data_IF_570832802872
#
_entry.id   IF_570832802872
#
_cell.length_a   1.000
_cell.length_b   1.000
_cell.length_c   1.000
_cell.angle_alpha   90.00
_cell.angle_beta   90.00
_cell.angle_gamma   90.00
#
_symmetry.space_group_name_H-M   'P 1'
#
loop_
_entity.id
_entity.type
_entity.pdbx_description
1 polymer ?
#
# COMPACT_ATOMS: atom_id res chain seq x y z
N UNK A 1 12.65 0.43 -38.25
CA UNK A 1 12.34 1.48 -37.10
C UNK A 1 10.65 1.91 -37.60
N UNK A 2 10.06 1.02 -38.49
CA UNK A 2 9.10 1.87 -39.34
C UNK A 2 7.50 0.88 -38.66
N UNK A 3 7.83 0.07 -37.97
CA UNK A 3 6.34 -0.84 -37.44
C UNK A 3 6.15 -0.83 -36.01
N UNK A 4 6.50 0.35 -35.37
CA UNK A 4 6.32 0.70 -34.14
C UNK A 4 4.91 1.25 -33.42
N UNK A 5 4.05 1.55 -34.17
CA UNK A 5 2.43 1.42 -34.06
C UNK A 5 2.10 0.22 -33.76
N UNK A 6 2.42 -0.90 -34.41
CA UNK A 6 1.32 -2.00 -34.24
C UNK A 6 1.72 -2.86 -33.31
N UNK A 7 1.08 -2.43 -31.98
CA UNK A 7 0.80 -3.50 -30.76
C UNK A 7 -0.06 -4.24 -30.89
N UNK A 8 -0.29 -5.46 -30.51
CA UNK A 8 -1.62 -6.28 -30.39
C UNK A 8 -2.12 -5.80 -28.77
N UNK A 9 -3.00 -4.51 -28.99
CA UNK A 9 -3.55 -4.16 -27.80
C UNK A 9 -4.51 -4.76 -26.67
N UNK A 10 -5.44 -5.60 -27.57
CA UNK A 10 -6.32 -6.49 -27.26
C UNK A 10 -5.49 -7.75 -26.51
N UNK A 11 -5.23 -7.84 -25.71
CA UNK A 11 -4.75 -8.96 -24.53
C UNK A 11 -5.52 -8.68 -23.54
N UNK A 12 -6.21 -10.15 -23.36
CA UNK A 12 -6.90 -10.08 -21.44
C UNK A 12 -5.94 -9.26 -20.61
N UNK A 13 -5.05 -9.06 -20.41
CA UNK A 13 -4.38 -8.24 -19.56
C UNK A 13 -4.63 -6.52 -19.91
N UNK A 14 -4.74 -6.04 -20.75
CA UNK A 14 -4.81 -4.65 -21.12
C UNK A 14 -6.70 -4.37 -20.58
N UNK A 15 -6.58 -2.94 -19.82
CA UNK A 15 -7.95 -2.42 -19.61
C UNK A 15 -8.59 -1.83 -20.79
N UNK A 16 -10.04 -1.78 -21.45
CA UNK A 16 -10.48 -1.23 -21.95
C UNK A 16 -10.15 0.37 -22.26
N UNK A 17 -9.86 1.00 -21.31
CA UNK A 17 -9.59 2.28 -20.99
C UNK A 17 -7.59 2.35 -21.89
N UNK A 18 -6.79 1.80 -21.79
CA UNK A 18 -5.86 1.59 -22.39
C UNK A 18 -5.64 1.32 -23.59
N UNK A 19 -6.65 0.14 -23.96
CA UNK A 19 -6.88 0.21 -25.38
C UNK A 19 -7.17 1.13 -25.97
N UNK A 20 -8.29 2.18 -25.66
CA UNK A 20 -8.21 3.00 -26.57
C UNK A 20 -7.72 4.46 -26.20
N UNK A 21 -6.79 4.34 -25.21
CA UNK A 21 -6.08 5.34 -25.11
C UNK A 21 -4.95 5.43 -26.08
N UNK A 22 -4.50 4.26 -26.84
CA UNK A 22 -3.97 3.56 -27.29
C UNK A 22 -4.02 3.74 -28.56
N UNK A 23 -5.47 3.33 -29.45
CA UNK A 23 -6.36 3.77 -30.39
C UNK A 23 -6.36 5.28 -31.12
N UNK A 24 -6.76 5.91 -29.72
CA UNK A 24 -6.49 7.54 -30.33
C UNK A 24 -5.14 8.18 -30.43
N UNK A 25 -4.21 7.37 -29.63
CA UNK A 25 -2.52 8.26 -29.64
C UNK A 25 -2.35 7.74 -31.23
N UNK A 26 -2.85 6.64 -31.59
CA UNK A 26 -2.25 6.19 -33.31
C UNK A 26 -2.73 6.86 -34.13
N UNK A 27 -4.34 7.54 -33.80
CA UNK A 27 -5.11 7.60 -34.75
C UNK A 27 -5.05 8.90 -34.72
N UNK A 28 -4.59 9.93 -33.50
CA UNK A 28 -4.19 11.08 -33.65
C UNK A 28 -2.91 11.58 -34.35
N UNK A 29 -1.52 10.47 -34.22
CA UNK A 29 -0.91 10.78 -35.38
C UNK A 29 -0.81 10.61 -36.35
N UNK A 30 -1.88 9.51 -36.92
CA UNK A 30 -2.27 9.52 -38.59
C UNK A 30 -3.18 10.43 -38.97
N UNK A 31 -4.06 11.26 -38.20
CA UNK A 31 -4.77 12.74 -38.33
C UNK A 31 -3.54 13.47 -38.62
N UNK A 32 -2.64 13.90 -38.03
CA UNK A 32 -2.08 15.11 -38.05
C UNK A 32 -0.84 14.70 -39.83
N UNK A 33 -0.46 13.59 -39.53
CA UNK A 33 0.50 13.09 -40.77
C UNK A 33 -0.54 12.94 -42.02
N UNK A 34 -1.60 12.85 -41.94
CA UNK A 34 -2.79 12.91 -43.22
C UNK A 34 -2.81 14.42 -43.49
N UNK A 35 -3.07 15.10 -42.51
CA UNK A 35 -3.42 16.60 -42.72
C UNK A 35 -1.93 17.53 -43.03
N UNK A 36 -1.05 17.45 -43.02
CA UNK A 36 0.58 17.33 -43.05
C UNK A 36 1.17 17.55 -44.67
N UNK A 37 0.95 15.83 -44.50
CA UNK A 37 1.77 15.67 -45.75
C UNK A 37 1.08 14.72 -47.15
N UNK A 38 -0.22 14.89 -46.85
CA UNK A 38 -1.58 13.74 -48.06
C UNK A 38 -2.80 14.71 -47.47
N UNK A 39 -3.94 13.52 -47.60
CA UNK A 39 -5.22 14.33 -47.86
C UNK A 39 -5.73 14.97 -46.26
N UNK A 40 -5.53 16.54 -46.30
CA UNK A 40 -6.21 16.88 -44.98
C UNK A 40 -8.01 16.71 -44.82
N UNK A 41 -8.73 16.43 -45.89
CA UNK A 41 -9.83 16.16 -45.79
C UNK A 41 -9.85 14.68 -45.12
N UNK A 42 -9.07 13.75 -45.25
CA UNK A 42 -9.28 12.45 -44.70
C UNK A 42 -8.49 12.68 -43.16
N UNK A 43 -7.67 13.00 -43.21
CA UNK A 43 -7.16 13.40 -41.69
C UNK A 43 -8.00 13.87 -40.93
N UNK A 44 -8.67 15.12 -41.19
CA UNK A 44 -9.91 15.67 -40.18
C UNK A 44 -11.38 14.39 -40.66
N UNK A 45 -11.78 13.86 -41.01
CA UNK A 45 -12.34 12.74 -41.11
C UNK A 45 -11.99 11.89 -39.47
N UNK A 46 -10.95 11.79 -39.53
CA UNK A 46 -10.16 10.35 -38.95
C UNK A 46 -10.15 11.20 -37.50
N UNK A 47 -9.69 12.49 -37.19
CA UNK A 47 -9.44 13.77 -36.19
C UNK A 47 -11.03 13.91 -35.65
N UNK A 48 -11.90 13.78 -36.16
CA UNK A 48 -13.45 14.49 -35.88
C UNK A 48 -13.97 12.96 -35.02
N UNK A 49 -13.67 11.79 -35.77
CA UNK A 49 -13.86 10.31 -34.79
C UNK A 49 -13.74 10.05 -33.71
N UNK A 50 -12.05 10.59 -33.94
CA UNK A 50 -11.17 10.26 -32.65
C UNK A 50 -11.23 11.21 -31.53
N UNK A 51 -11.97 12.67 -32.03
CA UNK A 51 -12.18 14.02 -30.59
C UNK A 51 -13.25 13.08 -30.09
N UNK A 52 -14.49 12.26 -30.84
CA UNK A 52 -15.92 11.96 -30.00
C UNK A 52 -15.27 10.94 -28.74
N UNK A 53 -14.50 9.55 -29.20
CA UNK A 53 -13.73 8.62 -28.37
C UNK A 53 -12.89 9.25 -27.15
N UNK A 54 -11.80 10.54 -27.42
CA UNK A 54 -10.82 10.76 -26.63
C UNK A 54 -11.67 11.55 -25.36
N UNK A 55 -12.52 12.23 -25.32
CA UNK A 55 -13.97 13.19 -25.24
C UNK A 55 -14.48 11.82 -24.12
N UNK A 56 -14.99 10.71 -24.49
CA UNK A 56 -15.83 9.93 -24.12
C UNK A 56 -14.36 9.08 -22.92
N UNK A 57 -13.53 9.04 -23.25
CA UNK A 57 -12.74 8.34 -22.03
C UNK A 57 -11.75 9.22 -21.72
N UNK A 58 -11.95 10.85 -22.27
CA UNK A 58 -11.46 11.71 -20.91
C UNK A 58 -9.94 12.21 -21.40
N UNK A 59 -9.44 11.64 -22.50
CA UNK A 59 -7.93 11.63 -22.79
C UNK A 59 -7.98 13.54 -23.32
N UNK A 60 -7.98 14.30 -22.09
CA UNK A 60 -7.84 15.63 -22.18
C UNK A 60 -6.47 16.24 -23.12
N UNK A 61 -5.25 15.51 -23.41
CA UNK A 61 -3.88 15.67 -23.89
C UNK A 61 -4.71 15.48 -25.44
N UNK A 62 -4.84 14.43 -25.75
CA UNK A 62 -5.51 13.93 -26.81
C UNK A 62 -6.22 14.85 -27.27
N UNK A 63 -7.45 15.52 -26.72
CA UNK A 63 -8.85 16.52 -27.03
C UNK A 63 -7.96 17.49 -27.83
N UNK A 64 -6.74 18.04 -26.58
CA UNK A 64 -6.18 19.20 -26.89
C UNK A 64 -5.98 19.26 -28.98
N UNK A 65 -5.07 18.27 -28.45
CA UNK A 65 -4.04 18.06 -29.79
C UNK A 65 -5.35 18.06 -31.56
N UNK A 66 -6.21 17.12 -30.68
CA UNK A 66 -7.48 17.26 -32.38
C UNK A 66 -7.95 17.91 -32.30
N UNK A 67 -8.62 18.88 -31.54
CA UNK A 67 -9.33 20.16 -31.72
C UNK A 67 -8.16 21.48 -32.31
N UNK A 68 -7.45 21.00 -32.16
CA UNK A 68 -6.18 22.05 -32.60
C UNK A 68 -6.18 21.87 -34.32
N UNK A 69 -5.63 20.32 -34.61
CA UNK A 69 -5.91 19.96 -35.64
C UNK A 69 -7.44 20.38 -36.48
N UNK A 70 -8.59 20.24 -35.86
CA UNK A 70 -9.71 20.36 -36.55
C UNK A 70 -9.88 21.55 -36.83
N UNK A 71 -9.65 22.80 -36.00
CA UNK A 71 -9.90 24.37 -35.87
C UNK A 71 -8.64 24.65 -37.11
N UNK A 72 -7.38 24.57 -37.04
CA UNK A 72 -6.79 24.65 -38.20
C UNK A 72 -7.39 24.43 -39.55
N UNK A 73 -7.90 23.04 -39.95
CA UNK A 73 -8.83 22.94 -40.94
C UNK A 73 -10.01 23.69 -41.30
N UNK A 74 -10.52 23.99 -40.46
CA UNK A 74 -11.74 24.94 -40.27
C UNK A 74 -11.58 26.08 -40.42
N UNK A 75 -10.35 26.83 -40.17
CA UNK A 75 -9.50 27.95 -40.70
C UNK A 75 -9.24 28.12 -41.99
N UNK A 76 -7.95 27.36 -42.76
CA UNK A 76 -8.00 26.78 -43.81
C UNK A 76 -9.25 26.79 -45.31
N UNK A 77 -10.26 25.54 -44.63
CA UNK A 77 -11.64 26.05 -45.28
C UNK A 77 -12.76 27.58 -45.41
N UNK A 78 -12.18 28.42 -44.51
CA UNK A 78 -12.96 29.31 -44.05
C UNK A 78 -14.36 28.95 -43.44
N UNK A 79 -13.91 27.79 -42.43
CA UNK A 79 -15.00 27.62 -42.06
C UNK A 79 -15.61 28.28 -41.03
N UNK A 80 -16.52 29.51 -40.57
CA UNK A 80 -15.85 30.44 -39.51
C UNK A 80 -16.53 29.61 -38.44
N UNK A 81 -18.41 29.34 -38.59
CA UNK A 81 -18.62 28.72 -37.10
C UNK A 81 -17.71 27.81 -36.25
N UNK A 82 -17.05 26.53 -37.33
CA UNK A 82 -16.73 25.31 -36.92
C UNK A 82 -15.54 25.55 -36.82
N UNK A 83 -14.73 26.79 -37.15
CA UNK A 83 -13.66 27.48 -36.31
C UNK A 83 -13.93 27.85 -34.85
N UNK A 84 -14.69 28.44 -34.66
CA UNK A 84 -15.10 29.46 -33.11
C UNK A 84 -15.56 27.98 -32.64
N UNK A 85 -16.27 26.78 -33.02
CA UNK A 85 -16.19 25.57 -31.97
C UNK A 85 -15.35 25.26 -31.80
N UNK A 86 -14.34 24.40 -32.89
CA UNK A 86 -13.02 23.84 -32.30
C UNK A 86 -12.52 24.88 -31.50
N UNK A 87 -12.43 26.07 -31.50
CA UNK A 87 -11.65 26.85 -30.84
C UNK A 87 -12.04 26.84 -29.32
N UNK A 88 -13.44 27.00 -28.64
CA UNK A 88 -14.10 26.69 -27.78
C UNK A 88 -13.73 25.19 -27.03
N UNK A 89 -13.64 24.65 -27.70
CA UNK A 89 -13.22 22.87 -27.34
C UNK A 89 -11.44 23.04 -26.72
N UNK A 90 -10.54 23.95 -27.79
CA UNK A 90 -9.23 23.92 -27.15
C UNK A 90 -9.28 24.55 -25.80
N UNK A 91 -9.84 25.82 -25.61
CA UNK A 91 -9.89 26.67 -24.30
C UNK A 91 -10.00 25.75 -23.64
N UNK A 92 -11.40 25.29 -23.37
CA UNK A 92 -11.79 24.11 -22.71
C UNK A 92 -10.97 23.00 -21.85
N UNK A 93 -10.28 22.35 -22.79
CA UNK A 93 -9.31 21.16 -22.66
C UNK A 93 -8.17 21.71 -22.35
N UNK A 94 -7.58 22.40 -22.44
CA UNK A 94 -6.60 23.21 -22.52
C UNK A 94 -5.98 23.90 -21.03
N UNK A 95 -7.46 24.29 -20.66
CA UNK A 95 -7.71 24.65 -19.28
C UNK A 95 -7.58 23.73 -18.03
N UNK A 96 -8.23 22.15 -18.47
CA UNK A 96 -8.53 21.01 -17.70
C UNK A 96 -7.18 20.79 -17.65
N UNK A 97 -6.17 20.47 -18.88
CA UNK A 97 -5.16 20.03 -19.18
C UNK A 97 -4.21 20.64 -18.11
N UNK A 98 -4.05 21.76 -18.08
CA UNK A 98 -3.29 22.80 -17.24
C UNK A 98 -3.56 22.12 -16.08
N UNK A 99 -4.54 21.84 -15.34
CA UNK A 99 -4.76 21.72 -13.96
C UNK A 99 -4.32 20.17 -13.36
N UNK A 100 -4.34 19.33 -14.43
CA UNK A 100 -3.61 18.35 -14.46
C UNK A 100 -2.60 18.08 -14.05
N UNK A 101 -1.78 19.03 -15.03
CA UNK A 101 -0.17 18.53 -14.93
C UNK A 101 0.03 19.38 -13.42
N UNK A 102 -0.79 20.64 -13.42
CA UNK A 102 -0.50 21.09 -11.92
C UNK A 102 -0.76 20.33 -10.80
N UNK A 103 -1.78 19.35 -10.58
CA UNK A 103 -2.11 18.67 -9.67
C UNK A 103 -1.04 17.11 -9.61
N UNK A 104 -0.73 16.83 -10.78
CA UNK A 104 0.32 15.71 -10.77
C UNK A 104 1.60 16.37 -10.24
N UNK A 105 2.55 17.76 -10.90
CA UNK A 105 3.07 18.21 -10.27
C UNK A 105 3.09 18.42 -8.50
N UNK A 106 2.06 18.82 -8.17
CA UNK A 106 1.51 18.90 -6.91
C UNK A 106 2.15 17.86 -5.81
N UNK A 107 1.50 16.22 -6.01
CA UNK A 107 1.83 15.17 -5.56
C UNK A 107 3.28 14.35 -5.57
N UNK A 108 3.68 14.41 -7.11
CA UNK A 108 5.02 14.22 -7.01
C UNK A 108 6.28 15.04 -6.33
N UNK A 109 5.77 16.77 -6.12
CA UNK A 109 7.16 17.50 -5.56
C UNK A 109 6.72 16.63 -4.01
N UNK A 110 5.43 16.36 -3.44
CA UNK A 110 5.14 15.86 -2.40
C UNK A 110 6.09 14.60 -1.95
N UNK A 111 6.31 13.98 -3.05
CA UNK A 111 7.09 12.21 -2.78
C UNK A 111 8.21 12.84 -2.91
N UNK A 112 9.13 13.99 -3.55
CA UNK A 112 10.32 14.50 -3.72
C UNK A 112 10.57 14.88 -2.50
N UNK A 113 10.03 15.69 -1.76
CA UNK A 113 9.98 16.34 -0.48
C UNK A 113 10.47 15.17 0.80
N UNK A 114 9.47 13.83 0.85
CA UNK A 114 9.77 13.34 1.95
C UNK A 114 10.61 12.41 2.01
N UNK A 115 11.52 11.91 0.61
CA UNK A 115 12.76 11.43 0.34
C UNK A 115 13.67 12.75 1.19
N UNK A 116 13.69 13.69 1.77
CA UNK A 116 14.48 14.31 2.27
C UNK A 116 14.31 14.70 3.84
N UNK A 117 15.67 13.68 4.11
CA UNK A 117 15.33 13.19 6.00
C UNK A 117 15.74 14.77 6.33
N UNK A 118 16.41 16.34 6.21
CA UNK A 118 16.43 17.32 6.72
C UNK A 118 14.98 18.30 6.87
N UNK A 119 13.91 17.42 6.51
CA UNK A 119 13.06 18.17 6.49
C UNK A 119 11.77 17.89 7.78
N UNK A 120 11.46 19.08 8.17
CA UNK A 120 10.98 19.51 9.63
C UNK A 120 9.27 18.41 9.15
N UNK A 121 8.53 17.73 10.13
CA UNK A 121 7.51 17.15 9.84
C UNK A 121 6.05 18.58 9.97
N UNK A 122 6.29 19.38 10.33
CA UNK A 122 5.56 20.62 10.51
C UNK A 122 5.48 21.39 8.83
N UNK A 123 6.41 21.25 8.41
CA UNK A 123 6.58 21.79 7.12
C UNK A 123 5.93 20.85 5.64
N UNK A 124 5.98 19.58 6.09
CA UNK A 124 5.52 18.04 4.89
C UNK A 124 3.83 18.32 5.50
N UNK A 125 3.39 18.89 6.56
CA UNK A 125 1.65 18.45 7.18
C UNK A 125 1.42 19.74 6.48
N UNK A 126 1.87 21.37 5.99
CA UNK A 126 1.73 22.08 5.41
C UNK A 126 1.60 22.21 4.19
N UNK A 127 3.00 21.31 3.38
CA UNK A 127 2.83 20.63 2.04
C UNK A 127 1.77 20.06 1.42
N UNK A 128 1.28 19.01 2.62
CA UNK A 128 0.10 18.44 1.70
C UNK A 128 -0.56 18.48 2.15
N UNK A 129 -1.19 19.65 3.19
CA UNK A 129 -2.51 20.22 3.41
C UNK A 129 -2.74 21.12 2.00
N UNK A 130 -1.72 22.17 1.96
CA UNK A 130 -1.98 23.29 0.60
C UNK A 130 -1.98 22.24 -0.80
N UNK A 131 -1.64 20.85 -0.92
CA UNK A 131 -1.40 20.30 -2.20
C UNK A 131 -3.31 20.00 -2.21
N UNK A 132 -3.44 19.11 -0.97
CA UNK A 132 -4.92 18.67 -0.96
C UNK A 132 -5.85 19.74 -1.54
N UNK A 133 -5.70 21.41 -0.86
CA UNK A 133 -6.65 22.32 -0.84
C UNK A 133 -6.75 22.87 -2.46
N UNK A 134 -5.38 22.84 -3.20
CA UNK A 134 -5.40 23.60 -4.20
C UNK A 134 -5.71 22.45 -5.55
N UNK A 135 -5.13 21.13 -5.46
CA UNK A 135 -6.18 20.19 -6.24
C UNK A 135 -7.46 19.85 -5.74
N UNK A 136 -8.45 20.07 -5.09
CA UNK A 136 -9.79 19.96 -4.81
C UNK A 136 -10.01 21.42 -5.68
N UNK A 137 -9.63 22.70 -5.28
CA UNK A 137 -9.96 23.80 -5.94
C UNK A 137 -9.75 23.58 -7.66
N UNK A 138 -8.96 22.73 -8.05
CA UNK A 138 -8.55 22.62 -9.42
C UNK A 138 -9.93 21.52 -9.89
N UNK A 139 -10.28 20.73 -9.29
CA UNK A 139 -10.87 19.88 -9.37
C UNK A 139 -12.56 20.62 -9.63
N UNK A 140 -12.67 21.82 -8.77
CA UNK A 140 -14.07 22.12 -8.92
C UNK A 140 -14.52 23.17 -9.90
N UNK A 141 -13.12 23.30 -10.30
CA UNK A 141 -13.04 24.15 -12.08
C UNK A 141 -13.26 23.23 -12.86
N UNK A 142 -12.20 22.69 -12.78
CA UNK A 142 -12.58 21.34 -14.01
C UNK A 142 -12.62 19.79 -13.21
N UNK A 143 -14.07 19.40 -14.04
CA UNK A 143 -14.03 17.89 -13.43
C UNK A 143 -13.78 17.08 -13.68
N UNK A 144 -12.53 16.65 -14.55
CA UNK A 144 -12.14 15.51 -15.58
C UNK A 144 -11.56 14.36 -14.09
N UNK A 145 -11.63 13.46 -14.88
CA UNK A 145 -11.66 12.14 -14.53
C UNK A 145 -10.05 11.74 -13.50
N UNK A 146 -9.14 12.58 -14.45
CA UNK A 146 -7.97 12.83 -13.75
C UNK A 146 -7.83 13.60 -12.13
N UNK A 147 -8.51 15.01 -12.74
CA UNK A 147 -8.34 15.41 -11.43
C UNK A 147 -9.34 15.46 -10.27
N UNK A 148 -10.65 14.24 -10.74
CA UNK A 148 -11.09 13.68 -9.94
C UNK A 148 -9.89 12.65 -8.64
N UNK A 149 -9.41 11.76 -9.57
CA UNK A 149 -8.40 11.27 -8.94
C UNK A 149 -7.54 11.79 -8.21
N UNK A 150 -7.09 13.24 -8.71
CA UNK A 150 -5.22 13.21 -8.11
C UNK A 150 -6.34 14.06 -6.64
N UNK A 151 -7.55 14.70 -6.49
CA UNK A 151 -7.99 15.27 -5.68
C UNK A 151 -8.19 14.24 -4.71
N UNK A 152 -8.75 12.96 -4.85
CA UNK A 152 -8.74 12.26 -4.14
C UNK A 152 -7.43 11.71 -3.70
N UNK A 153 -6.62 11.52 -4.29
CA UNK A 153 -4.90 10.98 -3.98
C UNK A 153 -4.67 11.74 -3.22
N UNK A 154 -4.76 13.53 -3.34
CA UNK A 154 -3.82 14.49 -2.52
C UNK A 154 -4.74 14.23 -0.59
N UNK A 155 -5.94 13.94 -0.86
CA UNK A 155 -6.84 13.74 0.61
C UNK A 155 -6.31 12.45 1.32
N UNK A 156 -6.07 11.58 0.38
CA UNK A 156 -5.64 10.31 1.04
C UNK A 156 -3.96 10.88 1.47
N UNK A 157 -3.15 11.21 1.00
CA UNK A 157 -1.62 11.60 1.13
C UNK A 157 -1.68 12.12 2.09
N UNK A 158 -2.70 13.57 2.52
CA UNK A 158 -3.03 14.26 3.49
C UNK A 158 -3.39 13.64 5.25
N UNK A 159 -4.19 12.75 5.15
CA UNK A 159 -4.71 11.84 6.24
C UNK A 159 -3.61 10.98 6.46
N UNK A 160 -3.07 10.04 5.77
CA UNK A 160 -1.87 9.37 5.55
C UNK A 160 -0.78 9.55 6.59
N UNK A 161 -0.24 11.22 6.23
CA UNK A 161 0.85 12.11 6.61
C UNK A 161 0.46 12.11 8.10
N UNK A 162 -0.97 12.72 8.47
CA UNK A 162 -1.10 12.95 9.70
C UNK A 162 -1.16 11.68 10.23
N UNK A 163 -1.82 10.43 10.06
CA UNK A 163 -2.29 9.66 10.81
C UNK A 163 -3.64 9.15 11.34
N UNK A 164 -4.27 10.19 10.07
CA UNK A 164 -5.74 10.19 10.36
C UNK A 164 -6.50 8.52 9.19
N UNK A 165 -5.96 7.76 9.85
CA UNK A 165 -6.63 6.46 8.62
C UNK A 165 -7.58 6.43 8.62
N UNK A 166 -8.56 7.06 9.64
CA UNK A 166 -10.46 6.87 9.31
C UNK A 166 -10.61 7.46 8.21
N UNK A 167 -9.86 8.96 7.64
CA UNK A 167 -10.00 9.84 6.94
C UNK A 167 -9.10 9.04 5.48
N UNK A 168 -8.36 8.48 5.76
CA UNK A 168 -7.91 7.80 4.48
C UNK A 168 -8.72 6.69 3.92
N UNK A 169 -9.62 5.91 4.90
CA UNK A 169 -10.30 4.57 4.51
C UNK A 169 -11.30 5.61 3.67
N UNK A 170 -12.51 6.34 4.61
CA UNK A 170 -13.31 7.51 3.89
C UNK A 170 -13.23 7.64 2.34
N UNK A 171 -12.11 8.46 2.56
CA UNK A 171 -11.41 8.71 1.26
C UNK A 171 -11.33 7.90 0.04
N UNK A 172 -10.58 6.54 0.15
CA UNK A 172 -10.76 5.41 -0.35
C UNK A 172 -11.84 4.69 -1.25
N UNK A 173 -12.92 4.62 -0.14
CA UNK A 173 -14.50 4.42 -0.32
C UNK A 173 -15.15 5.62 -1.22
N UNK A 174 -15.14 6.83 -1.29
CA UNK A 174 -15.02 7.55 -2.02
C UNK A 174 -14.40 6.92 -4.01
N UNK A 175 -13.27 6.67 -3.86
CA UNK A 175 -12.93 6.59 -4.84
C UNK A 175 -13.08 5.15 -5.16
N UNK A 176 -13.05 4.23 -4.60
CA UNK A 176 -14.25 3.02 -4.98
C UNK A 176 -15.58 3.37 -5.76
N UNK A 177 -16.44 3.80 -4.78
CA UNK A 177 -17.36 4.53 -5.16
C UNK A 177 -17.21 4.82 -6.50
N UNK A 178 -16.28 6.12 -7.08
CA UNK A 178 -16.16 6.71 -8.24
C UNK A 178 -16.28 6.01 -9.27
N UNK A 179 -15.56 5.10 -8.71
CA UNK A 179 -14.52 4.20 -9.82
C UNK A 179 -15.53 3.13 -10.61
N UNK A 180 -16.54 2.64 -9.42
CA UNK A 180 -17.38 1.72 -9.59
C UNK A 180 -18.54 2.18 -10.65
N UNK A 181 -19.06 3.91 -10.06
CA UNK A 181 -20.20 4.69 -11.40
C UNK A 181 -19.46 5.33 -12.93
N UNK A 182 -18.17 5.10 -13.03
CA UNK A 182 -17.60 5.17 -14.41
C UNK A 182 -16.83 3.82 -14.74
N UNK A 183 -17.33 2.76 -14.84
CA UNK A 183 -16.80 1.83 -15.42
C UNK A 183 -15.72 1.80 -17.09
N UNK A 184 -16.10 2.62 -17.29
CA UNK A 184 -15.44 2.30 -18.87
C UNK A 184 -14.02 3.82 -18.53
N UNK A 185 -14.10 4.57 -17.37
CA UNK A 185 -13.10 4.78 -17.25
C UNK A 185 -12.29 4.45 -16.01
N UNK A 186 -12.11 3.08 -15.35
CA UNK A 186 -12.15 2.73 -14.52
C UNK A 186 -10.48 1.46 -15.32
N UNK A 187 -10.03 1.36 -14.35
CA UNK A 187 -8.89 0.69 -14.66
C UNK A 187 -8.83 -0.41 -13.17
N UNK A 188 -8.36 -1.99 -13.34
CA UNK A 188 -8.26 -2.72 -12.39
C UNK A 188 -7.13 -2.50 -11.35
N UNK A 189 -5.78 -1.73 -12.01
CA UNK A 189 -5.08 -1.19 -10.87
C UNK A 189 -5.81 -0.19 -10.39
N UNK A 190 -6.39 0.90 -11.01
CA UNK A 190 -6.81 1.93 -9.98
C UNK A 190 -7.71 1.52 -9.07
N UNK A 191 -8.64 0.41 -9.20
CA UNK A 191 -9.40 0.37 -8.13
C UNK A 191 -8.19 -0.49 -7.31
N UNK A 192 -7.42 -1.08 -7.53
CA UNK A 192 -6.65 -1.53 -6.73
C UNK A 192 -5.30 -1.03 -5.63
N UNK A 193 -5.20 0.36 -6.60
CA UNK A 193 -4.41 1.49 -5.99
C UNK A 193 -5.04 1.55 -4.70
N UNK A 194 -6.53 2.00 -4.60
CA UNK A 194 -7.09 2.39 -3.26
C UNK A 194 -7.57 1.65 -2.27
N UNK A 195 -7.96 0.23 -2.97
CA UNK A 195 -8.06 -0.66 -1.88
C UNK A 195 -6.97 -1.43 -1.31
N UNK A 196 -5.83 -1.13 -1.74
CA UNK A 196 -4.25 -1.20 -1.25
C UNK A 196 -4.06 -0.54 0.18
N UNK A 197 -3.96 0.96 -0.26
CA UNK A 197 -4.16 1.90 0.52
C UNK A 197 -5.35 1.88 2.15
N UNK A 198 -6.83 1.52 1.26
CA UNK A 198 -7.69 1.15 2.30
C UNK A 198 -7.37 -0.06 3.69
N UNK A 199 -6.96 -0.69 2.78
CA UNK A 199 -6.08 -2.13 3.78
C UNK A 199 -5.24 -1.71 4.84
N UNK A 200 -3.82 -0.93 4.35
CA UNK A 200 -2.84 -0.38 5.11
C UNK A 200 -3.64 0.63 6.28
N UNK A 201 -4.61 1.71 5.86
CA UNK A 201 -5.28 1.80 6.85
C UNK A 201 -6.12 1.35 7.74
N UNK A 202 -7.33 -0.05 7.77
CA UNK A 202 -7.64 -1.07 8.08
C UNK A 202 -6.79 -1.60 9.17
N UNK A 203 -5.51 -1.76 9.00
CA UNK A 203 -4.54 -2.43 9.73
C UNK A 203 -4.00 -1.79 10.57
N UNK A 204 -3.75 -0.27 10.30
CA UNK A 204 -3.17 0.75 11.60
C UNK A 204 -4.40 0.59 12.29
N UNK A 205 -5.47 0.43 12.07
CA UNK A 205 -6.58 0.65 12.80
C UNK A 205 -7.11 -0.44 13.98
N UNK A 206 -5.98 -1.86 13.10
CA UNK A 206 -6.18 -3.31 13.67
C UNK A 206 -7.45 -3.68 13.01
N UNK A 207 -8.33 -3.45 12.27
CA UNK A 207 -9.65 -3.81 11.80
C UNK A 207 -9.03 -4.61 10.88
N UNK A 208 -8.84 -6.11 11.58
CA UNK A 208 -8.13 -7.02 10.04
C UNK A 208 -8.93 -7.71 9.62
N UNK A 209 -10.44 -8.00 10.08
CA UNK A 209 -11.21 -8.57 9.10
C UNK A 209 -11.69 -7.46 7.51
N UNK A 210 -11.72 -6.37 7.81
CA UNK A 210 -12.25 -5.40 6.91
C UNK A 210 -10.77 -5.38 6.13
N UNK A 211 -9.21 -5.43 6.19
CA UNK A 211 -8.55 -5.64 5.62
C UNK A 211 -8.63 -7.38 4.92
N UNK A 212 -8.95 -7.92 5.58
CA UNK A 212 -8.69 -9.46 4.74
C UNK A 212 -9.61 -9.68 4.09
N UNK A 213 -10.94 -9.15 4.33
CA UNK A 213 -12.19 -9.35 3.22
C UNK A 213 -11.47 -8.70 2.01
N UNK A 214 -10.97 -7.93 2.03
CA UNK A 214 -10.41 -7.16 0.63
C UNK A 214 -9.15 -7.47 0.12
N UNK A 215 -8.15 -8.30 0.92
CA UNK A 215 -6.97 -9.34 -0.13
C UNK A 215 -7.07 -9.76 -1.28
N UNK A 216 -7.84 -10.60 -1.00
CA UNK A 216 -7.37 -11.48 -2.47
C UNK A 216 -8.06 -10.31 -3.66
N UNK A 217 -9.11 -9.45 -3.70
CA UNK A 217 -9.55 -8.26 -4.63
C UNK A 217 -8.21 -7.55 -4.98
N UNK A 218 -7.84 -6.97 -3.74
CA UNK A 218 -6.38 -6.50 -3.77
C UNK A 218 -5.42 -6.73 -4.43
N UNK A 219 -4.81 -8.36 -4.08
CA UNK A 219 -3.67 -9.04 -5.00
C UNK A 219 -4.10 -8.99 -6.40
N UNK A 220 -5.47 -9.55 -6.64
CA UNK A 220 -5.70 -9.95 -7.53
C UNK A 220 -5.75 -8.91 -9.01
N UNK A 221 -5.80 -7.09 -8.19
CA UNK A 221 -5.64 -5.85 -9.03
C UNK A 221 -4.52 -5.64 -10.34
N UNK A 222 -3.61 -6.53 -9.19
CA UNK A 222 -1.90 -5.89 -9.39
C UNK A 222 -1.49 -7.03 -10.25
N UNK A 223 -0.63 -6.90 -11.68
CA UNK A 223 0.44 -7.69 -11.97
C UNK A 223 1.36 -8.38 -10.97
N UNK A 224 0.70 -9.87 -10.98
CA UNK A 224 1.82 -10.90 -10.23
C UNK A 224 3.24 -10.56 -10.54
N UNK A 225 3.57 -10.74 -8.84
CA UNK A 225 5.21 -10.49 -8.90
C UNK A 225 5.59 -8.62 -9.03
N UNK A 226 4.59 -8.32 -9.49
CA UNK A 226 4.97 -6.85 -9.36
C UNK A 226 4.84 -6.22 -8.10
N UNK A 227 5.47 -4.74 -7.82
CA UNK A 227 5.54 -4.04 -6.37
C UNK A 227 4.14 -3.93 -5.54
N UNK A 228 3.21 -3.63 -6.13
CA UNK A 228 1.84 -3.59 -5.52
C UNK A 228 1.50 -4.66 -5.13
N UNK A 229 1.86 -5.69 -6.11
CA UNK A 229 1.27 -7.56 -5.53
C UNK A 229 1.80 -7.90 -4.21
N UNK A 230 3.18 -7.69 -4.21
CA UNK A 230 4.25 -8.11 -3.58
C UNK A 230 3.31 -7.26 -1.67
N UNK A 231 3.24 -5.61 -1.75
CA UNK A 231 2.62 -5.03 -1.19
C UNK A 231 1.28 -5.24 -0.81
N UNK A 232 0.31 -5.98 -1.67
CA UNK A 232 -0.90 -6.34 -1.35
C UNK A 232 -0.71 -7.76 -0.42
N UNK A 233 0.23 -8.27 -1.09
CA UNK A 233 0.18 -9.64 -0.07
C UNK A 233 0.79 -10.04 0.88
N UNK A 234 1.67 -8.82 1.08
CA UNK A 234 2.14 -8.55 2.65
C UNK A 234 1.10 -7.99 3.69
N UNK A 235 0.42 -6.55 3.29
CA UNK A 235 -1.14 -6.72 3.93
C UNK A 235 -1.44 -7.57 4.21
N UNK A 236 -2.20 -8.70 3.36
CA UNK A 236 -3.22 -9.29 3.11
C UNK A 236 -2.62 -10.96 4.30
N UNK A 237 -1.11 -10.79 4.25
CA UNK A 237 -0.42 -12.23 5.30
C UNK A 237 -0.67 -11.41 7.09
N UNK A 238 -0.20 -10.19 7.15
CA UNK A 238 -0.47 -9.56 8.22
C UNK A 238 -1.95 -9.66 8.70
N UNK A 239 -2.95 -9.24 8.07
CA UNK A 239 -4.75 -9.37 8.05
C UNK A 239 -4.58 -11.03 8.38
N UNK A 240 -4.17 -12.10 7.91
CA UNK A 240 -4.34 -13.31 7.95
C UNK A 240 -3.88 -13.52 8.87
N UNK A 241 -2.47 -13.17 9.74
CA UNK A 241 -2.01 -13.67 11.13
C UNK A 241 -2.60 -12.97 12.31
N UNK A 242 -2.75 -11.86 11.78
CA UNK A 242 -3.93 -11.04 13.24
C UNK A 242 -5.35 -12.00 13.34
N UNK A 243 -5.85 -11.84 12.15
CA UNK A 243 -7.06 -13.12 12.60
C UNK A 243 -7.02 -13.86 12.86
N UNK A 244 -5.83 -14.95 13.17
CA UNK A 244 -5.24 -16.28 13.64
C UNK A 244 -5.57 -17.21 12.59
N UNK A 245 -6.10 -16.50 11.07
CA UNK A 245 -5.68 -17.85 9.71
C UNK A 245 -4.61 -18.24 9.28
N UNK A 246 -3.89 -18.67 10.18
CA UNK A 246 -2.38 -19.49 9.76
C UNK A 246 -1.96 -20.16 8.73
N UNK A 247 -3.57 -20.77 8.07
CA UNK A 247 -3.37 -21.47 6.99
C UNK A 247 -3.26 -20.26 5.52
N UNK A 248 -4.08 -19.61 5.89
CA UNK A 248 -3.72 -18.46 4.72
C UNK A 248 -2.59 -17.62 5.18
N UNK A 249 -2.15 -17.46 5.97
CA UNK A 249 -1.06 -16.64 6.25
C UNK A 249 0.15 -17.47 5.23
N UNK A 250 -0.01 -19.08 6.10
CA UNK A 250 0.89 -19.36 5.18
C UNK A 250 1.16 -19.60 3.62
N UNK A 251 0.05 -20.19 2.61
CA UNK A 251 -0.52 -19.67 1.37
C UNK A 251 0.23 -18.57 0.65
N UNK A 252 0.40 -17.31 1.76
CA UNK A 252 0.34 -15.83 1.19
C UNK A 252 2.25 -16.21 1.09
N UNK A 253 2.69 -16.37 2.39
CA UNK A 253 3.57 -16.74 2.24
C UNK A 253 4.52 -17.64 1.21
N UNK A 254 4.11 -19.15 1.20
CA UNK A 254 5.02 -19.76 0.62
C UNK A 254 4.50 -18.85 -1.08
N UNK A 255 3.39 -18.42 -1.56
CA UNK A 255 3.38 -17.44 -2.84
C UNK A 255 4.30 -16.52 -2.95
N UNK A 256 4.73 -15.62 -2.14
CA UNK A 256 5.58 -14.67 -2.65
C UNK A 256 6.65 -15.27 -2.31
N UNK A 257 7.22 -16.06 -1.49
CA UNK A 257 8.77 -16.28 -1.10
C UNK A 257 8.98 -17.14 -2.05
N UNK A 258 8.10 -18.77 -2.69
CA UNK A 258 8.65 -19.19 -3.98
C UNK A 258 8.93 -18.46 -5.08
N UNK A 259 8.31 -17.10 -5.48
CA UNK A 259 8.35 -16.48 -6.79
C UNK A 259 9.75 -16.45 -7.26
N UNK A 260 9.97 -16.27 -8.73
CA UNK A 260 11.43 -16.41 -9.35
C UNK A 260 12.18 -14.98 -8.81
N UNK A 261 11.15 -13.61 -9.10
CA UNK A 261 11.35 -12.48 -8.50
C UNK A 261 11.42 -12.03 -7.05
N UNK A 262 11.35 -12.71 -6.25
CA UNK A 262 11.47 -12.60 -4.82
C UNK A 262 12.66 -12.17 -4.46
N UNK A 263 14.02 -12.88 -5.03
CA UNK A 263 15.44 -12.57 -5.19
C UNK A 263 15.44 -11.12 -5.78
N UNK A 264 14.95 -10.60 -5.91
CA UNK A 264 14.97 -9.21 -7.02
C UNK A 264 13.96 -7.97 -6.21
N UNK A 265 13.85 -8.23 -5.47
CA UNK A 265 13.30 -7.87 -4.10
C UNK A 265 13.84 -6.16 -3.64
N UNK A 266 14.09 -5.38 -3.18
CA UNK A 266 14.63 -4.94 -2.11
C UNK A 266 15.09 -5.50 -1.14
N UNK A 267 16.26 -5.29 -0.18
CA UNK A 267 16.60 -6.11 1.03
C UNK A 267 15.37 -5.56 2.27
N UNK A 268 14.90 -4.51 2.53
CA UNK A 268 13.72 -4.41 3.55
C UNK A 268 12.67 -5.35 3.31
N UNK A 269 12.04 -5.35 1.56
CA UNK A 269 10.95 -6.02 1.86
C UNK A 269 11.35 -7.57 1.92
N UNK A 270 12.59 -8.24 1.76
CA UNK A 270 12.62 -9.40 1.94
C UNK A 270 13.09 -9.50 3.53
N UNK A 271 13.42 -8.77 4.18
CA UNK A 271 13.78 -8.87 5.77
C UNK A 271 12.46 -8.92 6.13
N UNK A 272 11.63 -8.77 5.66
CA UNK A 272 9.82 -8.39 6.14
C UNK A 272 9.36 -10.01 6.04
N UNK A 273 9.34 -10.52 4.85
CA UNK A 273 9.40 -12.07 4.70
C UNK A 273 10.19 -13.09 5.45
N UNK A 274 11.05 -12.65 5.61
CA UNK A 274 12.13 -13.47 6.58
C UNK A 274 11.58 -13.31 7.82
N UNK A 275 11.13 -12.45 8.34
CA UNK A 275 10.41 -12.26 10.10
C UNK A 275 8.86 -12.88 9.53
N UNK A 276 8.15 -12.78 8.64
CA UNK A 276 7.19 -13.47 8.35
C UNK A 276 7.21 -15.26 8.46
N UNK A 277 8.29 -15.78 8.01
CA UNK A 277 8.55 -17.11 8.08
C UNK A 277 8.99 -17.60 9.62
N UNK A 278 9.44 -16.56 10.33
CA UNK A 278 9.91 -16.83 12.07
C UNK A 278 8.69 -16.49 12.86
N UNK A 279 7.76 -16.10 12.55
CA UNK A 279 6.28 -15.32 13.07
C UNK A 279 5.62 -16.82 12.50
N UNK A 280 5.27 -17.09 11.34
CA UNK A 280 4.73 -18.68 11.08
C UNK A 280 5.64 -19.60 11.77
N UNK A 281 6.62 -19.89 12.09
CA UNK A 281 7.68 -21.02 12.74
C UNK A 281 7.01 -20.60 14.24
N UNK A 282 6.86 -19.72 14.31
CA UNK A 282 6.58 -19.04 16.35
C UNK A 282 5.38 -19.77 16.27
N UNK A 283 4.06 -19.36 15.72
CA UNK A 283 2.70 -19.68 15.76
C UNK A 283 2.78 -21.41 15.80
N UNK A 284 3.49 -22.16 15.17
CA UNK A 284 3.72 -24.04 14.70
C UNK A 284 4.24 -24.24 16.49
N UNK A 285 5.47 -23.82 16.96
CA UNK A 285 6.20 -24.10 17.99
C UNK A 285 5.31 -23.88 19.22
N UNK A 286 4.21 -22.38 19.24
CA UNK A 286 3.10 -22.73 20.31
C UNK A 286 2.14 -23.25 20.10
N UNK A 287 2.03 -23.92 19.20
CA UNK A 287 0.53 -24.96 18.83
C UNK A 287 -0.56 -24.29 18.67
N UNK A 288 -0.26 -23.02 17.62
CA UNK A 288 -1.43 -22.27 17.21
C UNK A 288 -2.03 -23.19 15.95
N UNK A 289 -1.45 -23.31 15.28
CA UNK A 289 -1.40 -24.10 14.24
C UNK A 289 -1.03 -25.74 13.59
N UNK A 290 -1.08 -26.32 12.68
CA UNK A 290 -0.38 -27.68 12.26
C UNK A 290 0.09 -27.31 10.86
N UNK A 291 1.18 -26.89 10.34
CA UNK A 291 1.45 -26.90 8.87
C UNK A 291 0.86 -28.23 7.93
N UNK A 292 0.43 -28.03 6.98
CA UNK A 292 -0.06 -29.51 6.06
C UNK A 292 1.05 -30.02 5.91
N UNK A 293 2.59 -29.06 5.49
CA UNK A 293 4.14 -29.38 4.80
C UNK A 293 4.92 -29.06 5.87
N UNK A 294 6.00 -29.93 6.20
CA UNK A 294 7.27 -29.04 6.77
C UNK A 294 8.00 -28.26 6.35
N UNK A 295 7.72 -27.53 7.31
CA UNK A 295 8.76 -26.19 6.33
C UNK A 295 10.41 -26.19 6.81
N UNK A 296 10.77 -27.44 7.71
CA UNK A 296 12.30 -27.81 8.17
C UNK A 296 13.37 -27.69 7.00
N UNK A 297 12.88 -27.80 5.47
CA UNK A 297 13.72 -27.57 4.64
C UNK A 297 13.76 -25.94 3.57
N UNK A 298 13.36 -24.97 3.94
CA UNK A 298 12.87 -23.95 3.30
C UNK A 298 13.40 -22.71 4.68
N UNK A 299 13.21 -22.60 5.47
CA UNK A 299 13.28 -21.75 6.36
C UNK A 299 14.33 -22.19 7.53
N UNK A 300 15.59 -21.50 7.45
CA UNK A 300 16.56 -21.61 8.35
C UNK A 300 16.82 -20.70 9.37
N UNK A 301 15.66 -21.00 10.60
CA UNK A 301 15.78 -20.71 11.82
C UNK A 301 17.19 -20.11 12.65
N UNK A 302 17.74 -21.27 12.60
CA UNK A 302 19.47 -20.75 13.10
C UNK A 302 20.14 -19.40 12.14
N UNK A 303 19.78 -19.30 10.56
CA UNK A 303 20.66 -18.05 10.46
C UNK A 303 19.59 -16.93 10.55
N UNK A 304 18.05 -16.70 11.18
CA UNK A 304 17.40 -15.71 11.90
C UNK A 304 17.70 -15.44 12.73
N UNK A 305 18.45 -16.46 13.54
CA UNK A 305 18.61 -15.79 15.17
C UNK A 305 19.86 -15.40 15.03
N UNK A 306 20.76 -15.97 14.65
CA UNK A 306 22.15 -15.54 14.31
C UNK A 306 21.77 -14.28 13.67
N UNK A 307 21.04 -13.54 13.28
CA UNK A 307 20.97 -12.08 12.37
C UNK A 307 20.56 -11.57 13.95
N UNK A 308 21.48 -10.23 13.47
CA UNK A 308 21.39 -9.05 14.69
C UNK A 308 20.66 -7.87 14.57
N UNK A 309 19.77 -7.61 14.83
CA UNK A 309 18.86 -6.29 14.57
C UNK A 309 19.87 -5.06 14.57
N UNK A 310 19.76 -4.47 13.35
CA UNK A 310 20.16 -3.25 12.81
C UNK A 310 19.87 -2.11 13.83
N UNK A 311 20.89 -1.36 15.00
CA UNK A 311 20.88 0.05 15.23
C UNK A 311 20.53 0.98 14.68
N UNK A 312 19.04 0.86 13.80
CA UNK A 312 18.85 1.95 13.01
C UNK A 312 17.60 2.50 13.37
N UNK A 313 18.02 4.09 13.55
CA UNK A 313 16.21 4.71 13.78
C UNK A 313 15.48 4.54 12.86
N UNK A 314 15.62 3.85 11.36
CA UNK A 314 14.14 3.72 10.56
C UNK A 314 13.90 2.38 10.38
N UNK A 315 14.37 1.73 11.31
CA UNK A 315 13.83 0.01 11.22
C UNK A 315 13.52 0.02 12.67
N UNK A 316 12.82 0.87 13.60
CA UNK A 316 12.11 0.75 14.87
C UNK A 316 11.32 -0.21 15.40
N UNK A 317 10.58 -0.20 13.95
CA UNK A 317 9.21 -1.32 14.51
C UNK A 317 9.59 -2.39 14.30
N UNK A 318 10.21 -3.23 13.38
CA UNK A 318 10.90 -4.07 12.63
C UNK A 318 11.74 -5.12 13.64
N UNK A 319 12.57 -3.83 14.25
CA UNK A 319 13.56 -4.47 15.39
C UNK A 319 12.75 -4.88 16.47
N UNK A 320 11.64 -4.52 16.92
CA UNK A 320 10.50 -4.81 18.13
C UNK A 320 9.62 -6.32 17.69
N UNK A 321 9.67 -6.57 16.46
CA UNK A 321 9.32 -7.70 16.19
C UNK A 321 10.33 -9.04 16.00
N UNK A 322 11.60 -8.37 15.64
CA UNK A 322 12.51 -9.23 15.48
C UNK A 322 13.26 -9.91 17.03
N UNK A 323 13.13 -8.84 18.06
CA UNK A 323 13.38 -9.03 19.76
C UNK A 323 12.34 -10.16 20.17
N UNK A 324 10.74 -9.37 19.94
CA UNK A 324 10.36 -10.36 20.55
C UNK A 324 10.35 -11.99 20.32
N UNK A 325 10.08 -12.09 18.47
CA UNK A 325 10.61 -13.27 17.77
C UNK A 325 11.63 -14.16 19.08
N UNK A 326 12.87 -13.32 18.73
CA UNK A 326 14.01 -14.12 19.74
C UNK A 326 13.60 -14.60 20.99
N UNK A 327 13.10 -13.68 21.97
CA UNK A 327 12.56 -13.86 22.76
C UNK A 327 11.69 -15.12 23.28
N UNK A 328 10.91 -15.31 22.51
CA UNK A 328 9.71 -16.40 22.43
C UNK A 328 10.99 -17.86 22.03
N UNK A 329 11.74 -17.27 20.82
CA UNK A 329 12.24 -18.65 20.62
C UNK A 329 12.80 -19.11 21.99
N UNK A 330 13.87 -18.03 22.43
CA UNK A 330 14.62 -18.84 23.86
C UNK A 330 14.19 -19.49 24.46
N UNK A 331 12.54 -18.77 25.26
CA UNK A 331 11.78 -19.37 26.09
C UNK A 331 11.01 -20.80 25.57
N UNK A 332 10.88 -20.49 24.52
CA UNK A 332 10.25 -22.06 24.12
C UNK A 332 11.24 -23.16 24.12
N UNK A 333 12.70 -22.65 23.98
CA UNK A 333 13.76 -23.47 24.14
C UNK A 333 14.41 -24.07 25.53
N UNK A 334 14.25 -23.33 26.24
CA UNK A 334 14.40 -23.01 27.91
C UNK A 334 15.32 -22.80 28.43
N UNK A 335 16.11 -21.78 27.33
CA UNK A 335 17.29 -21.01 27.36
C UNK A 335 16.97 -19.83 28.02
N UNK A 336 16.56 -19.82 29.14
CA UNK A 336 16.11 -18.32 30.18
C UNK A 336 17.22 -17.59 30.45
N UNK A 337 18.17 -17.90 30.54
CA UNK A 337 19.72 -17.16 31.26
C UNK A 337 19.85 -16.24 29.69
N UNK A 338 19.66 -16.51 28.70
CA UNK A 338 19.73 -15.75 27.40
C UNK A 338 18.75 -15.20 27.05
N UNK A 339 17.12 -15.33 27.03
CA UNK A 339 15.71 -15.10 27.21
C UNK A 339 16.16 -14.39 28.12
N UNK A 340 16.10 -13.99 29.48
CA UNK A 340 16.13 -12.98 30.46
C UNK A 340 17.10 -11.19 29.68
N UNK A 341 18.54 -11.88 29.24
CA UNK A 341 19.21 -10.58 28.86
C UNK A 341 18.43 -10.20 27.39
N UNK A 342 18.11 -10.66 26.83
CA UNK A 342 17.38 -10.25 25.37
C UNK A 342 15.97 -9.52 25.89
N UNK A 343 15.36 -9.75 27.01
CA UNK A 343 14.40 -8.76 27.69
C UNK A 343 14.96 -7.96 28.20
N UNK A 344 16.02 -7.56 28.95
CA UNK A 344 16.19 -6.79 29.49
C UNK A 344 16.67 -5.44 27.95
N UNK A 345 17.90 -6.16 27.24
CA UNK A 345 18.15 -5.10 26.02
C UNK A 345 16.77 -4.71 25.63
N UNK A 346 15.77 -5.55 24.97
CA UNK A 346 14.27 -5.25 24.74
C UNK A 346 13.56 -3.70 25.56
N UNK A 347 13.92 -3.88 27.21
CA UNK A 347 13.22 -2.49 28.24
C UNK A 347 14.36 -1.39 27.68
N UNK A 348 15.68 -1.56 27.46
CA UNK A 348 16.30 -0.62 27.46
C UNK A 348 15.84 0.01 25.82
N UNK A 349 15.44 -0.76 24.91
CA UNK A 349 15.41 -0.28 23.31
C UNK A 349 14.28 0.49 23.50
N UNK A 350 12.85 -0.05 24.41
CA UNK A 350 11.62 0.20 24.47
C UNK A 350 11.85 1.80 24.83
N UNK A 351 12.45 2.15 26.20
CA UNK A 351 12.39 3.30 26.97
C UNK A 351 13.06 4.22 26.12
N UNK A 352 14.07 3.94 24.81
CA UNK A 352 14.97 4.80 23.82
C UNK A 352 14.51 5.22 22.94
N UNK A 353 13.59 4.19 22.26
CA UNK A 353 12.94 4.64 20.93
C UNK A 353 11.33 4.28 20.47
N UNK A 354 10.37 3.45 21.91
CA UNK A 354 9.13 3.49 21.88
C UNK A 354 8.11 4.58 22.62
N UNK A 355 8.61 5.55 22.27
CA UNK A 355 8.19 6.67 23.72
C UNK A 355 6.63 7.42 23.03
N UNK A 356 6.46 7.23 21.73
CA UNK A 356 5.31 7.97 21.41
C UNK A 356 3.75 7.34 21.92
N UNK A 357 2.79 8.04 21.85
CA UNK A 357 1.26 7.24 22.05
C UNK A 357 1.19 5.77 21.49
N UNK A 358 1.26 5.84 20.05
CA UNK A 358 1.06 4.80 19.53
C UNK A 358 1.66 3.17 19.58
N UNK A 359 2.84 3.35 20.13
CA UNK A 359 3.63 2.70 20.79
C UNK A 359 2.70 1.92 22.30
N UNK A 360 1.95 2.72 22.98
CA UNK A 360 1.67 2.12 24.28
C UNK A 360 0.80 0.80 24.45
N UNK A 361 0.82 0.06 23.79
CA UNK A 361 0.11 -1.24 22.93
C UNK A 361 1.37 -2.25 23.39
N UNK A 362 2.60 -2.23 22.80
CA UNK A 362 3.60 -2.67 22.93
C UNK A 362 4.27 -2.55 23.94
N UNK A 363 4.34 -1.40 24.43
CA UNK A 363 5.21 -0.96 25.79
C UNK A 363 4.27 -2.08 27.12
N UNK A 364 3.43 -1.88 26.54
CA UNK A 364 2.32 -2.89 27.48
C UNK A 364 2.43 -4.84 27.43
N UNK A 365 2.63 -5.02 25.93
CA UNK A 365 3.22 -6.53 26.00
C UNK A 365 4.78 -6.60 26.68
N UNK A 366 5.62 -5.61 26.37
CA UNK A 366 6.91 -5.85 26.77
C UNK A 366 6.75 -5.90 28.14
N UNK A 367 5.84 -5.15 29.52
CA UNK A 367 6.20 -5.21 30.65
C UNK A 367 5.28 -6.58 31.19
N UNK A 368 4.64 -7.01 30.50
CA UNK A 368 4.01 -8.74 30.88
C UNK A 368 5.06 -10.03 30.26
N UNK A 369 6.22 -9.65 29.06
CA UNK A 369 7.18 -10.46 28.98
C UNK A 369 8.29 -10.19 30.48
N UNK A 370 8.70 -8.97 30.71
CA UNK A 370 9.63 -8.47 32.00
C UNK A 370 9.02 -9.45 33.15
N UNK A 371 7.81 -9.54 33.31
CA UNK A 371 7.43 -10.84 34.13
C UNK A 371 7.91 -11.95 34.05
N UNK A 372 8.03 -12.77 33.30
CA UNK A 372 8.56 -13.98 32.83
C UNK A 372 10.29 -14.26 33.73
N UNK A 373 11.49 -13.09 34.13
CA UNK A 373 12.78 -13.87 34.60
C UNK A 373 12.18 -13.05 36.36
N UNK A 374 11.32 -12.46 36.59
CA UNK A 374 10.85 -11.83 37.62
C UNK A 374 10.17 -12.94 38.78
N UNK A 375 9.25 -13.89 37.99
CA UNK A 375 8.94 -14.88 38.80
C UNK A 375 9.67 -16.46 38.15
N UNK A 376 10.56 -16.19 38.04
CA UNK A 376 11.43 -17.52 38.00
C UNK A 376 11.00 -18.60 36.73
N UNK A 377 9.91 -17.55 35.77
CA UNK A 377 9.47 -18.62 34.18
C UNK A 377 8.63 -19.23 34.97
N UNK A 378 8.09 -19.45 36.20
CA UNK A 378 6.73 -19.99 36.24
C UNK A 378 5.24 -19.16 36.53
N UNK A 379 4.75 -20.50 35.18
CA UNK A 379 3.69 -19.65 34.92
C UNK A 379 2.62 -19.33 35.95
N UNK A 380 1.92 -19.86 37.05
CA UNK A 380 0.94 -19.46 37.72
C UNK A 380 1.55 -18.61 38.61
N UNK A 381 2.68 -17.84 39.38
CA UNK A 381 2.83 -16.86 39.64
C UNK A 381 2.94 -15.52 38.56
N UNK A 382 3.62 -16.13 37.29
CA UNK A 382 3.32 -15.20 36.05
C UNK A 382 1.91 -14.22 36.28
N UNK A 383 0.85 -15.33 35.97
CA UNK A 383 -0.49 -15.42 35.61
C UNK A 383 -1.14 -14.14 36.59
N UNK A 384 -0.48 -14.44 38.32
CA UNK A 384 -1.23 -13.82 39.34
C UNK A 384 -0.62 -12.98 39.20
N UNK A 385 0.52 -12.48 38.95
CA UNK A 385 1.36 -10.64 39.11
C UNK A 385 0.95 -10.40 37.91
N UNK A 386 0.28 -10.36 36.60
CA UNK A 386 0.24 -9.91 35.44
C UNK A 386 -1.03 -9.69 35.19
N UNK A 387 -2.31 -9.85 36.25
CA UNK A 387 -3.44 -9.96 35.68
C UNK A 387 -4.14 -8.72 35.49
N UNK A 388 -3.48 -7.74 35.76
CA UNK A 388 -3.57 -6.04 35.87
C UNK A 388 -3.03 -5.59 34.65
N UNK A 389 -1.63 -6.03 34.20
CA UNK A 389 -0.97 -5.48 33.33
C UNK A 389 -2.01 -6.14 31.69
N UNK A 390 -2.08 -7.25 32.19
CA UNK A 390 -2.74 -8.44 30.73
C UNK A 390 -4.14 -7.78 30.54
N UNK A 391 -5.14 -6.68 31.92
CA UNK A 391 -6.12 -6.55 31.57
C UNK A 391 -6.40 -4.90 30.87
N UNK A 392 -5.43 -4.66 31.27
CA UNK A 392 -4.25 -2.92 30.08
C UNK A 392 -4.33 -3.08 28.48
N UNK A 393 -3.84 -5.09 28.45
CA UNK A 393 -3.56 -5.09 27.33
C UNK A 393 -4.45 -5.55 26.31
N UNK A 394 -5.70 -6.04 27.38
CA UNK A 394 -7.44 -6.42 26.32
C UNK A 394 -7.91 -4.77 26.12
N UNK A 395 -7.61 -3.82 27.47
CA UNK A 395 -8.28 -2.58 26.94
C UNK A 395 -7.57 -2.05 25.96
N UNK A 396 -6.17 -2.10 25.50
CA UNK A 396 -5.85 -1.31 24.45
C UNK A 396 -5.59 -2.24 23.16
N UNK A 397 -6.86 -3.07 22.99
CA UNK A 397 -6.87 -4.14 21.51
C UNK A 397 -7.33 -3.30 20.53
N UNK A 398 -7.81 -2.01 20.87
CA UNK A 398 -7.89 -0.68 19.09
C UNK A 398 -7.24 0.29 19.41
N UNK A 399 -5.99 0.06 19.92
CA UNK A 399 -5.27 1.24 19.78
C UNK A 399 -4.36 1.41 18.52
N UNK A 400 -4.47 2.35 17.76
CA UNK A 400 -3.87 2.31 16.51
C UNK A 400 -2.34 1.99 16.85
N UNK A 401 -1.86 1.52 15.27
CA UNK A 401 -0.62 1.11 15.24
C UNK A 401 0.01 2.55 14.30
N UNK A 402 1.60 2.65 14.53
CA UNK A 402 2.07 3.43 13.55
C UNK A 402 1.85 2.65 12.33
N UNK A 403 2.45 3.66 11.01
CA UNK A 403 2.16 3.32 10.12
C UNK A 403 3.00 2.75 9.50
N UNK A 404 3.58 1.51 10.18
CA UNK A 404 3.96 0.78 10.30
C UNK A 404 3.63 -0.67 11.17
N UNK A 405 3.36 -1.85 10.84
CA UNK A 405 3.16 -3.46 11.72
C UNK A 405 4.07 -3.89 12.53
N UNK A 406 3.64 -3.39 13.68
CA UNK A 406 4.30 -3.33 15.12
C UNK A 406 4.28 -5.15 15.58
N UNK A 407 3.29 -5.36 15.38
CA UNK A 407 2.18 -6.86 15.98
C UNK A 407 2.07 -7.68 14.76
N UNK A 408 2.53 -9.50 14.64
CA UNK A 408 1.98 -10.07 13.60
C UNK A 408 0.86 -10.84 14.26
N UNK A 409 1.45 -11.35 15.75
CA UNK A 409 0.21 -12.47 15.97
C UNK A 409 -0.25 -11.45 16.80
N UNK A 410 -1.37 -11.65 17.31
CA UNK A 410 -2.16 -10.98 18.87
C UNK A 410 -1.88 -10.66 19.98
N UNK A 411 -0.96 -9.61 20.69
CA UNK A 411 -0.09 -9.88 21.78
C UNK A 411 -0.81 -10.75 22.82
N UNK A 412 -1.91 -11.05 23.40
CA UNK A 412 -2.96 -11.47 23.92
C UNK A 412 -2.39 -13.49 24.05
N UNK A 413 -2.61 -13.88 22.45
CA UNK A 413 -2.99 -14.77 22.24
C UNK A 413 -1.26 -15.28 22.04
N UNK A 414 -0.24 -14.60 21.83
CA UNK A 414 1.21 -14.98 22.17
C UNK A 414 1.70 -14.62 23.72
N UNK A 415 1.25 -14.32 24.10
CA UNK A 415 1.09 -14.53 25.90
C UNK A 415 0.56 -15.77 26.81
N UNK A 416 -0.21 -15.87 26.01
CA UNK A 416 -1.29 -16.76 26.57
C UNK A 416 -0.95 -18.34 25.81
N UNK A 417 -0.43 -18.74 24.83
CA UNK A 417 -0.02 -19.46 24.47
C UNK A 417 1.88 -19.92 24.80
N UNK A 418 2.74 -19.14 25.26
CA UNK A 418 3.98 -18.64 25.96
C UNK A 418 3.55 -19.48 27.37
N UNK A 419 2.87 -19.14 27.62
CA UNK A 419 2.25 -19.52 29.28
C UNK A 419 2.19 -21.36 29.26
N UNK A 420 1.31 -21.56 28.54
CA UNK A 420 0.94 -23.05 28.03
C UNK A 420 1.74 -23.98 27.72
N UNK A 421 2.86 -23.15 26.55
CA UNK A 421 3.76 -24.05 26.22
C UNK A 421 4.98 -24.18 27.71
N UNK A 422 5.56 -23.32 28.27
CA UNK A 422 6.28 -23.24 29.39
C UNK A 422 5.60 -24.39 30.72
N UNK A 423 4.61 -24.29 30.86
CA UNK A 423 3.71 -24.99 31.95
C UNK A 423 3.77 -26.99 31.19
N UNK A 424 4.11 -26.71 30.34
CA UNK A 424 4.02 -28.61 29.47
C UNK A 424 5.32 -28.75 29.15
N UNK A 425 6.06 -28.01 29.12
CA UNK A 425 7.86 -28.46 29.84
C UNK A 425 8.43 -28.51 31.12
N UNK A 426 7.30 -28.00 32.23
CA UNK A 426 7.39 -28.10 33.39
C UNK A 426 7.26 -29.47 34.00
N UNK A 427 6.42 -29.60 33.08
CA UNK A 427 5.30 -31.27 33.30
C UNK A 427 5.69 -32.49 32.99
#
# INVERSE_FOLDING_TARGET
>A
MHSVLFLQVKQPEHSEYLSYYYKCMRNQIGAQTLMRFASRRAGYAIALKTLTIAQKYEFTDICVSLAVLLRESAAVWNKRTTFLHHHREVVKHLGALKCEYDADFLLDHIKMEMTVTSRKRSYLIDLHKDAMIKVESMRKEHNTHGLRLSSIRAAVNYYDFVEDFAGVIKECDRAIEYLNSVPHLSQRARHGEFMLQKMSAALYLRRYDEAFTLADKCIDSFTVAGNNWYFASDLAFVAAINIQDYDKAELLYTRATTHRKYNMLSENTRERWIIYGAYLLLAEQLGLYSPQQSRAKTYRLSTYLNSLPEESKSKKVYNVLIIVSHVFYLMINGDYDTAEKRIDYLRVYSSRYLKEKHFNRVRIFLRLIQSFPKHSFIPSEIRKHTKDIYDELIASSHDPMPSETNELIPFEVMFESLLKTVERSES
#
